data_IF_896900094146
#
_entry.id   IF_896900094146
#
_cell.length_a   1.000
_cell.length_b   1.000
_cell.length_c   1.000
_cell.angle_alpha   90.00
_cell.angle_beta   90.00
_cell.angle_gamma   90.00
#
_symmetry.space_group_name_H-M   'P 1'
#
loop_
_entity.id
_entity.type
_entity.pdbx_description
1 polymer ?
#
# COMPACT_ATOMS: atom_id res chain seq x y z
N UNK A 1 18.06 30.94 -0.53
CA UNK A 1 17.87 30.58 0.82
C UNK A 1 17.97 28.95 1.00
N UNK A 2 18.93 28.30 0.95
CA UNK A 2 19.39 26.68 1.57
C UNK A 2 17.92 26.30 2.40
N UNK A 3 17.07 25.75 2.03
CA UNK A 3 16.05 24.97 3.47
C UNK A 3 17.11 23.98 3.48
N UNK A 4 17.24 24.16 4.88
CA UNK A 4 17.47 23.16 5.80
C UNK A 4 16.75 21.83 5.69
N UNK A 5 17.17 20.86 4.75
CA UNK A 5 15.90 19.89 4.99
C UNK A 5 16.09 19.24 6.54
N UNK A 6 14.91 20.09 7.35
CA UNK A 6 14.18 19.07 8.30
C UNK A 6 13.90 17.90 8.24
N UNK A 7 14.73 16.86 8.98
CA UNK A 7 14.64 15.28 9.19
C UNK A 7 13.70 15.29 9.36
N UNK A 8 12.28 14.34 8.79
CA UNK A 8 10.81 14.43 8.53
C UNK A 8 11.51 13.26 9.91
N UNK A 9 10.47 13.30 11.42
CA UNK A 9 10.26 12.47 12.13
C UNK A 9 9.79 11.25 11.62
N UNK A 10 10.38 10.17 11.26
CA UNK A 10 9.55 9.07 11.09
C UNK A 10 9.75 7.34 12.15
N UNK A 11 9.58 6.49 11.93
CA UNK A 11 9.81 4.91 12.89
C UNK A 11 11.16 4.96 12.10
N UNK A 12 11.36 3.68 12.56
CA UNK A 12 12.73 3.29 12.61
C UNK A 12 12.25 2.10 11.19
N UNK A 13 13.56 2.29 10.08
CA UNK A 13 13.01 1.79 8.80
C UNK A 13 14.38 0.58 8.90
N UNK A 14 13.55 -0.70 9.55
CA UNK A 14 14.24 -1.87 9.51
C UNK A 14 14.91 -2.22 7.96
N UNK A 15 16.02 -3.32 7.77
CA UNK A 15 16.42 -3.61 6.48
C UNK A 15 15.40 -4.28 5.83
N UNK A 16 15.88 -5.03 4.65
CA UNK A 16 14.73 -6.36 3.87
C UNK A 16 15.24 -7.29 4.51
N UNK A 17 14.26 -8.14 4.83
CA UNK A 17 14.12 -9.20 5.08
C UNK A 17 14.01 -10.49 4.31
N UNK A 18 14.71 -11.94 3.86
CA UNK A 18 14.08 -12.31 3.16
C UNK A 18 13.48 -13.92 3.81
N UNK A 19 12.19 -13.90 3.10
CA UNK A 19 11.62 -14.86 3.30
C UNK A 19 11.49 -16.37 2.20
N UNK A 20 11.76 -17.30 2.78
CA UNK A 20 11.11 -18.76 2.08
C UNK A 20 9.57 -19.21 2.14
N UNK A 21 8.90 -18.86 3.20
CA UNK A 21 7.07 -18.76 3.85
C UNK A 21 6.56 -17.47 3.45
N UNK A 22 5.40 -18.33 2.77
CA UNK A 22 4.53 -16.76 1.95
C UNK A 22 3.77 -16.28 3.66
N UNK A 23 3.50 -16.98 4.24
CA UNK A 23 2.72 -16.96 5.56
C UNK A 23 3.91 -15.88 6.59
N UNK A 24 5.11 -15.91 6.08
CA UNK A 24 5.83 -15.00 7.15
C UNK A 24 6.10 -13.78 6.73
N UNK A 25 6.00 -14.10 5.32
CA UNK A 25 6.23 -12.97 4.64
C UNK A 25 5.15 -12.12 4.98
N UNK A 26 3.20 -12.61 4.71
CA UNK A 26 2.80 -11.80 4.91
C UNK A 26 2.80 -11.22 6.50
N UNK A 27 3.03 -12.08 7.97
CA UNK A 27 3.45 -11.44 9.00
C UNK A 27 4.36 -10.08 9.16
N UNK A 28 5.39 -10.35 8.24
CA UNK A 28 6.43 -9.16 8.43
C UNK A 28 5.26 -7.81 7.57
N UNK A 29 4.68 -8.28 6.19
CA UNK A 29 3.84 -6.74 5.77
C UNK A 29 3.04 -5.98 6.74
N UNK A 30 2.27 -7.35 7.55
CA UNK A 30 1.17 -6.62 8.65
C UNK A 30 1.61 -6.23 9.73
N UNK A 31 3.52 -6.46 10.01
CA UNK A 31 3.64 -6.07 11.27
C UNK A 31 4.23 -4.20 10.47
N UNK A 32 4.89 -4.37 9.94
CA UNK A 32 5.38 -3.19 9.30
C UNK A 32 4.02 -1.89 8.70
N UNK A 33 3.00 -2.48 8.51
CA UNK A 33 1.52 -1.63 7.99
C UNK A 33 1.34 -0.97 9.34
N UNK A 34 1.15 -2.06 10.49
CA UNK A 34 0.75 -1.47 11.81
C UNK A 34 1.81 -0.60 12.28
N UNK A 35 3.00 -0.44 12.65
CA UNK A 35 3.91 -0.06 12.88
C UNK A 35 3.96 1.49 12.72
N UNK A 36 3.77 1.57 11.16
CA UNK A 36 3.86 2.71 10.00
C UNK A 36 2.30 3.50 10.44
N UNK A 37 1.12 2.81 10.40
CA UNK A 37 0.32 3.43 10.34
C UNK A 37 -0.14 3.80 12.09
N UNK A 38 0.16 3.02 12.46
CA UNK A 38 0.27 3.52 14.19
C UNK A 38 1.08 4.53 14.43
N UNK A 39 2.16 4.37 13.64
CA UNK A 39 2.99 5.85 14.19
C UNK A 39 2.06 7.25 13.78
N UNK A 40 1.94 6.82 12.52
CA UNK A 40 0.55 8.18 11.75
C UNK A 40 -0.40 8.72 12.85
N UNK A 41 -1.11 7.87 13.25
CA UNK A 41 -2.13 7.58 14.20
C UNK A 41 -1.75 8.32 15.21
N UNK A 42 -0.55 8.04 16.32
CA UNK A 42 -0.23 8.49 17.41
C UNK A 42 0.17 10.16 17.03
N UNK A 43 0.92 10.62 16.42
CA UNK A 43 1.02 11.71 15.82
C UNK A 43 0.15 12.68 15.14
N UNK A 44 -0.87 12.08 15.05
CA UNK A 44 -2.03 13.01 14.39
C UNK A 44 -3.52 13.46 15.69
N UNK A 45 -3.22 12.33 16.47
CA UNK A 45 -3.67 12.28 17.63
C UNK A 45 -3.21 13.68 18.87
N UNK A 46 -2.02 13.22 18.69
CA UNK A 46 -1.01 14.25 19.49
C UNK A 46 -1.17 15.62 18.85
N UNK A 47 -1.51 15.87 17.86
CA UNK A 47 -1.26 16.92 17.18
C UNK A 47 -2.73 18.18 17.24
N UNK A 48 -3.87 16.97 17.16
CA UNK A 48 -5.15 16.90 17.25
C UNK A 48 -5.29 17.72 18.74
N UNK A 49 -4.53 16.71 19.79
CA UNK A 49 -4.69 17.29 21.22
C UNK A 49 -3.95 18.55 21.74
N UNK A 50 -2.49 18.89 20.96
CA UNK A 50 -1.77 19.21 22.13
C UNK A 50 -1.36 20.30 20.74
N UNK A 51 -1.39 20.40 19.82
CA UNK A 51 -1.27 21.48 18.39
C UNK A 51 -0.33 21.11 17.66
N UNK A 52 0.07 21.28 16.50
CA UNK A 52 0.67 20.99 14.93
C UNK A 52 2.09 20.82 15.87
N UNK A 53 3.07 19.76 15.34
CA UNK A 53 4.15 19.73 15.50
C UNK A 53 4.71 21.06 14.55
N UNK A 54 6.48 21.39 14.75
CA UNK A 54 6.96 22.39 13.58
C UNK A 54 7.83 21.76 12.86
N UNK A 55 8.27 20.06 12.70
CA UNK A 55 8.51 19.17 11.93
C UNK A 55 7.85 18.14 10.89
N UNK A 56 8.37 18.03 10.10
CA UNK A 56 7.41 16.76 8.94
C UNK A 56 7.22 15.54 10.01
N UNK A 57 6.36 14.83 10.01
CA UNK A 57 6.30 13.19 10.39
C UNK A 57 5.94 12.90 9.53
N UNK A 58 6.03 11.87 8.86
CA UNK A 58 6.45 10.78 7.69
C UNK A 58 5.89 9.30 7.94
N UNK A 59 6.09 8.44 7.29
CA UNK A 59 5.81 6.79 7.73
C UNK A 59 5.64 6.35 6.66
N UNK A 60 5.83 5.09 5.80
CA UNK A 60 6.32 4.45 4.70
C UNK A 60 5.55 2.93 4.36
N UNK A 61 4.62 3.03 3.40
CA UNK A 61 4.37 1.40 3.40
C UNK A 61 5.01 0.10 3.43
N UNK A 62 4.93 -0.84 4.05
CA UNK A 62 5.66 -1.74 3.55
C UNK A 62 6.19 -2.02 2.08
N UNK A 63 7.13 -2.71 1.60
CA UNK A 63 7.46 -2.93 -0.05
C UNK A 63 7.62 -4.90 0.16
N UNK A 64 6.92 -5.44 -0.91
CA UNK A 64 7.44 -6.51 -1.30
C UNK A 64 8.38 -6.46 -2.34
N UNK A 65 9.65 -6.98 -2.85
CA UNK A 65 10.38 -7.55 -3.45
C UNK A 65 10.51 -8.80 -4.14
N UNK A 66 10.87 -9.09 -5.07
CA UNK A 66 11.22 -10.51 -5.76
C UNK A 66 12.47 -9.73 -7.19
N UNK A 67 13.54 -10.70 -6.42
CA UNK A 67 14.21 -10.72 -7.87
C UNK A 67 14.97 -12.36 -8.26
N UNK A 68 14.51 -12.24 -9.66
CA UNK A 68 14.90 -13.60 -10.24
C UNK A 68 16.04 -13.19 -11.62
N UNK A 69 16.45 -14.19 -11.63
CA UNK A 69 18.02 -14.11 -12.76
C UNK A 69 17.65 -15.21 -13.72
N UNK A 70 16.52 -16.04 -13.65
CA UNK A 70 16.32 -17.17 -14.19
C UNK A 70 14.86 -16.53 -15.03
N UNK A 71 14.05 -17.03 -16.29
CA UNK A 71 12.68 -17.20 -16.70
C UNK A 71 11.58 -18.49 -15.66
N UNK A 72 10.61 -17.92 -15.19
CA UNK A 72 9.65 -18.97 -14.32
C UNK A 72 9.61 -20.30 -15.08
N UNK A 73 10.08 -21.19 -14.36
CA UNK A 73 9.17 -22.90 -14.49
C UNK A 73 7.87 -23.05 -15.34
N UNK A 74 7.52 -22.94 -16.52
CA UNK A 74 6.39 -22.83 -16.83
C UNK A 74 5.76 -24.45 -16.96
N UNK A 75 5.05 -24.08 -15.03
CA UNK A 75 3.69 -24.76 -14.97
C UNK A 75 2.42 -23.97 -15.16
N UNK A 76 2.21 -24.16 -16.90
CA UNK A 76 1.52 -23.04 -17.37
C UNK A 76 -0.27 -22.46 -17.15
N UNK A 77 -0.35 -24.23 -15.53
CA UNK A 77 -2.13 -23.73 -15.36
C UNK A 77 -2.45 -22.68 -15.02
N UNK A 78 -2.21 -21.49 -14.32
CA UNK A 78 -2.37 -20.28 -14.13
C UNK A 78 -2.31 -19.40 -15.17
N UNK A 79 -3.04 -18.29 -15.47
CA UNK A 79 -2.75 -16.99 -16.04
C UNK A 79 -1.90 -16.13 -14.77
N UNK A 80 -1.62 -16.41 -13.71
CA UNK A 80 -0.91 -15.59 -12.79
C UNK A 80 -0.21 -16.46 -11.99
N UNK A 81 0.33 -15.28 -11.30
CA UNK A 81 1.19 -15.77 -10.14
C UNK A 81 2.97 -16.06 -10.25
N UNK A 82 3.08 -15.50 -11.67
CA UNK A 82 4.41 -15.46 -12.08
C UNK A 82 4.69 -14.38 -13.03
N UNK A 83 6.42 -13.98 -12.81
CA UNK A 83 6.80 -12.86 -13.52
C UNK A 83 7.49 -13.60 -14.72
N UNK A 84 7.49 -12.89 -15.77
CA UNK A 84 8.07 -13.25 -17.50
C UNK A 84 9.55 -13.65 -17.58
N UNK A 85 10.29 -12.41 -16.82
CA UNK A 85 11.43 -12.04 -17.74
C UNK A 85 12.24 -12.11 -15.99
N UNK A 86 13.15 -12.12 -16.11
CA UNK A 86 14.78 -11.96 -15.17
C UNK A 86 14.60 -10.24 -14.93
N UNK A 87 14.44 -9.91 -13.75
CA UNK A 87 14.68 -8.95 -13.25
C UNK A 87 14.55 -8.31 -11.90
N UNK A 88 14.28 -7.31 -11.48
CA UNK A 88 14.33 -6.88 -9.81
C UNK A 88 12.62 -6.40 -10.06
N UNK A 89 11.44 -7.46 -9.60
CA UNK A 89 10.22 -6.72 -8.94
C UNK A 89 10.00 -5.80 -7.73
N UNK A 90 9.18 -4.99 -7.82
CA UNK A 90 8.51 -4.84 -6.00
C UNK A 90 6.96 -4.40 -6.90
N UNK A 91 6.48 -4.15 -5.05
CA UNK A 91 5.12 -3.34 -5.07
C UNK A 91 4.89 -3.33 -3.58
N UNK A 92 4.60 -1.99 -3.42
CA UNK A 92 4.16 -1.53 -1.98
C UNK A 92 2.54 -1.84 -1.63
N UNK A 93 2.60 -2.52 -0.32
CA UNK A 93 1.58 -3.03 0.02
C UNK A 93 0.84 -2.22 0.91
N UNK A 94 -0.67 -2.04 0.93
CA UNK A 94 -1.22 -1.19 2.18
C UNK A 94 -2.37 -2.86 2.49
N UNK A 95 -3.11 -1.97 3.47
CA UNK A 95 -3.67 -3.00 4.68
C UNK A 95 -4.09 -4.45 4.27
N UNK A 96 -2.34 -4.99 4.57
CA UNK A 96 -1.57 -6.36 4.12
C UNK A 96 -3.22 -7.41 4.58
N UNK A 97 -3.46 -7.30 6.57
CA UNK A 97 -4.04 -8.30 7.07
C UNK A 97 -5.70 -8.21 5.75
N UNK A 98 -6.72 -7.08 5.08
CA UNK A 98 -7.36 -7.20 4.58
C UNK A 98 -7.39 -8.16 3.19
N UNK A 99 -5.90 -8.01 2.57
CA UNK A 99 -5.81 -8.63 1.64
C UNK A 99 -4.61 -10.21 1.40
N UNK A 100 -4.94 -10.47 3.34
CA UNK A 100 -4.24 -11.89 3.96
C UNK A 100 -4.16 -12.95 3.18
N UNK A 101 -5.46 -13.38 2.16
CA UNK A 101 -5.65 -14.63 1.68
C UNK A 101 -4.86 -14.36 0.45
N UNK A 102 -5.39 -13.11 -0.02
CA UNK A 102 -4.76 -12.91 -1.55
C UNK A 102 -2.90 -12.94 -1.63
N UNK A 103 -2.42 -12.38 -0.76
CA UNK A 103 -1.22 -12.27 -0.50
C UNK A 103 -0.14 -13.58 -0.52
N UNK A 104 -0.75 -14.03 0.65
CA UNK A 104 -0.16 -15.58 0.91
C UNK A 104 -0.43 -16.23 -0.35
N UNK A 105 -1.49 -16.28 -0.95
CA UNK A 105 -1.67 -16.83 -2.32
C UNK A 105 -0.48 -16.47 -3.15
N UNK A 106 -0.79 -15.50 -3.72
CA UNK A 106 0.61 -15.09 -4.36
C UNK A 106 1.65 -15.09 -4.56
N UNK A 107 2.01 -14.67 -3.00
CA UNK A 107 3.29 -14.90 -2.57
C UNK A 107 4.20 -16.30 -2.56
N UNK A 108 3.08 -17.25 -2.37
CA UNK A 108 3.47 -18.30 -2.50
C UNK A 108 3.84 -18.82 -3.94
N UNK A 109 3.05 -18.56 -4.58
CA UNK A 109 2.75 -19.30 -6.64
C UNK A 109 4.24 -18.33 -6.69
N UNK A 110 4.79 -17.21 -6.49
CA UNK A 110 6.16 -16.70 -6.81
C UNK A 110 7.45 -17.37 -6.06
N UNK A 111 7.39 -17.73 -4.51
CA UNK A 111 8.40 -18.76 -4.82
C UNK A 111 8.53 -20.46 -4.89
N UNK A 112 7.40 -20.46 -5.20
CA UNK A 112 7.17 -21.72 -6.01
C UNK A 112 7.37 -22.02 -7.23
N UNK A 113 7.41 -20.62 -8.13
CA UNK A 113 7.48 -20.83 -9.90
C UNK A 113 8.96 -20.54 -9.68
N UNK A 114 9.41 -19.60 -8.79
CA UNK A 114 10.81 -18.66 -9.45
C UNK A 114 11.84 -19.61 -8.28
N UNK A 115 11.54 -20.10 -7.43
CA UNK A 115 12.54 -21.04 -6.78
C UNK A 115 13.31 -19.97 -5.54
N UNK A 116 13.33 -18.64 -5.81
CA UNK A 116 13.79 -17.56 -4.80
C UNK A 116 13.11 -17.33 -3.93
N UNK A 117 13.30 -16.86 -2.47
CA UNK A 117 13.07 -16.13 -1.74
C UNK A 117 12.56 -14.91 -2.08
N UNK A 118 11.63 -14.64 -1.17
CA UNK A 118 10.95 -13.10 -1.66
C UNK A 118 11.48 -12.06 -0.23
N UNK A 119 11.73 -10.56 -0.85
CA UNK A 119 12.54 -10.13 0.20
C UNK A 119 11.17 -8.86 0.55
N UNK A 120 10.90 -8.42 1.95
CA UNK A 120 10.08 -7.69 2.91
C UNK A 120 10.50 -6.53 3.25
N UNK A 121 10.52 -5.48 2.98
CA UNK A 121 10.72 -4.29 4.28
C UNK A 121 10.16 -3.24 3.91
N UNK A 122 10.45 -1.98 4.62
CA UNK A 122 9.85 -0.54 3.93
C UNK A 122 10.39 0.32 2.78
N UNK A 123 9.10 0.53 2.30
CA UNK A 123 9.76 1.48 0.91
C UNK A 123 9.67 2.74 1.00
N UNK A 124 9.97 3.53 0.24
CA UNK A 124 10.61 4.78 -0.15
C UNK A 124 8.94 5.71 -0.10
N UNK A 125 7.47 5.08 -0.38
CA UNK A 125 6.68 5.60 -0.76
C UNK A 125 5.37 5.62 0.70
N UNK A 126 5.18 7.66 1.05
CA UNK A 126 4.76 7.91 1.68
C UNK A 126 3.33 7.65 1.92
N UNK A 127 2.87 6.95 3.35
CA UNK A 127 1.31 6.86 3.83
C UNK A 127 0.69 7.99 4.22
N UNK A 128 -0.40 8.38 2.95
CA UNK A 128 -1.23 9.58 3.44
C UNK A 128 -1.87 9.67 4.85
N UNK A 129 -1.61 10.38 5.75
CA UNK A 129 -1.94 10.22 7.03
C UNK A 129 -3.93 10.02 7.33
N UNK A 130 -4.36 10.32 6.07
CA UNK A 130 -6.19 9.99 5.82
C UNK A 130 -6.25 8.81 6.08
N UNK A 131 -5.12 7.81 4.91
CA UNK A 131 -5.62 6.80 4.98
C UNK A 131 -5.33 5.92 6.27
N UNK A 132 -4.07 6.15 7.18
CA UNK A 132 -3.39 5.81 8.53
C UNK A 132 -5.30 5.81 9.36
N UNK A 133 -5.60 6.78 9.81
CA UNK A 133 -6.75 7.31 10.17
C UNK A 133 -7.97 6.81 10.32
N UNK A 134 -8.50 6.48 8.76
CA UNK A 134 -9.62 5.91 8.82
C UNK A 134 -9.68 4.64 9.13
N UNK A 135 -8.70 3.79 9.06
CA UNK A 135 -8.84 2.57 9.55
C UNK A 135 -9.04 2.47 10.63
N UNK A 136 -8.62 3.77 11.73
CA UNK A 136 -9.04 3.49 13.23
C UNK A 136 -10.45 3.65 13.67
N UNK A 137 -11.30 3.82 12.38
CA UNK A 137 -12.65 4.41 13.38
C UNK A 137 -12.90 5.51 13.01
N UNK A 138 -13.88 6.13 12.04
CA UNK A 138 -15.05 7.31 12.22
C UNK A 138 -14.32 9.02 12.24
N UNK A 139 -13.14 8.99 12.16
CA UNK A 139 -12.58 9.91 12.21
C UNK A 139 -12.86 10.45 10.87
N UNK A 140 -13.77 11.54 10.62
CA UNK A 140 -13.94 12.12 9.41
C UNK A 140 -13.04 13.71 9.44
N UNK A 141 -11.77 14.30 8.79
CA UNK A 141 -11.08 15.09 9.09
C UNK A 141 -12.02 16.38 8.34
N UNK A 142 -12.41 16.90 8.94
CA UNK A 142 -13.28 17.87 8.67
C UNK A 142 -12.56 18.93 7.25
N UNK A 143 -13.14 18.49 6.53
CA UNK A 143 -13.13 19.48 5.05
C UNK A 143 -13.10 20.58 5.20
N UNK A 144 -12.18 21.77 5.10
CA UNK A 144 -12.20 23.12 5.10
C UNK A 144 -11.44 24.21 5.94
N UNK A 145 -10.69 24.94 5.45
CA UNK A 145 -9.62 26.15 5.85
C UNK A 145 -8.58 25.82 6.58
N UNK A 146 -7.72 26.61 7.38
CA UNK A 146 -6.49 26.79 8.07
C UNK A 146 -5.89 25.21 8.34
N UNK A 147 -7.11 24.11 8.88
CA UNK A 147 -6.73 22.89 9.35
C UNK A 147 -6.09 22.03 8.10
N UNK A 148 -6.40 22.05 7.28
CA UNK A 148 -5.86 21.22 5.97
C UNK A 148 -4.90 21.89 5.62
N UNK A 149 -4.31 23.22 5.48
CA UNK A 149 -3.47 24.06 5.12
C UNK A 149 -2.44 23.19 6.11
N UNK A 150 -2.26 23.34 7.60
CA UNK A 150 -1.82 23.22 8.49
C UNK A 150 -1.24 21.38 8.50
N UNK A 151 -2.43 20.50 7.97
CA UNK A 151 -1.90 19.44 7.93
C UNK A 151 -1.26 18.89 7.27
N UNK A 152 -1.04 19.52 5.75
CA UNK A 152 0.16 19.24 4.52
C UNK A 152 1.01 19.49 4.59
N UNK A 153 1.32 20.87 5.69
CA UNK A 153 2.67 20.80 6.13
C UNK A 153 3.54 20.28 7.23
N UNK A 154 2.61 19.24 8.20
CA UNK A 154 3.32 18.30 8.53
C UNK A 154 3.26 16.78 8.20
N UNK A 155 2.47 16.62 7.41
CA UNK A 155 2.06 14.76 6.94
C UNK A 155 1.80 14.82 5.50
N UNK A 156 2.11 13.95 4.99
CA UNK A 156 1.54 13.62 3.44
C UNK A 156 0.29 13.66 3.48
N UNK A 157 -0.41 14.34 2.52
CA UNK A 157 -1.77 13.46 1.89
C UNK A 157 -1.75 13.23 0.73
N UNK A 158 -2.76 12.85 0.26
CA UNK A 158 -3.10 12.13 -0.90
C UNK A 158 -3.07 13.13 -2.21
N UNK A 159 -2.47 12.95 -3.16
CA UNK A 159 -1.78 13.44 -4.78
C UNK A 159 -2.22 12.91 -5.72
N UNK A 160 -3.32 13.59 -6.27
CA UNK A 160 -3.97 13.30 -7.47
C UNK A 160 -3.48 12.79 -8.73
N UNK A 161 -1.86 13.07 -8.49
CA UNK A 161 -0.50 12.68 -9.82
C UNK A 161 -0.08 11.65 -9.19
N UNK A 162 0.03 10.86 -7.86
CA UNK A 162 0.72 9.55 -7.72
C UNK A 162 -0.66 8.55 -7.79
N UNK A 163 -1.76 9.24 -8.06
CA UNK A 163 -2.90 7.67 -8.07
C UNK A 163 -3.10 7.71 -9.37
N UNK A 164 -2.66 7.18 -9.98
CA UNK A 164 -2.67 6.72 -11.72
C UNK A 164 -2.37 5.02 -11.44
N UNK A 165 -3.37 4.96 -13.16
CA UNK A 165 -3.27 3.37 -13.22
C UNK A 165 -1.72 3.63 -14.26
N UNK A 166 -1.18 4.23 -14.49
CA UNK A 166 0.31 3.53 -15.48
C UNK A 166 0.47 2.15 -15.45
N UNK A 167 0.65 1.44 -14.44
CA UNK A 167 1.04 0.08 -14.78
C UNK A 167 -0.03 -1.24 -15.21
N UNK A 168 -1.24 -0.83 -14.97
CA UNK A 168 -2.36 -1.26 -15.82
C UNK A 168 -2.80 -0.68 -17.23
N UNK A 169 -2.25 0.45 -17.56
CA UNK A 169 -2.35 0.51 -18.89
C UNK A 169 -1.31 0.27 -20.07
N UNK A 170 -0.03 -0.25 -19.46
CA UNK A 170 1.09 -1.33 -20.23
C UNK A 170 2.28 -0.24 -20.76
N UNK A 171 2.34 1.05 -20.57
CA UNK A 171 3.21 1.57 -20.96
C UNK A 171 4.99 1.82 -20.63
N UNK A 172 4.92 0.13 -20.34
CA UNK A 172 6.76 0.02 -19.99
C UNK A 172 7.08 0.61 -18.43
N UNK A 173 6.06 0.73 -17.81
CA UNK A 173 6.27 1.22 -16.35
C UNK A 173 7.58 0.46 -15.38
N UNK A 174 8.10 1.37 -15.14
CA UNK A 174 9.37 0.89 -14.10
C UNK A 174 9.17 2.13 -12.97
N UNK A 175 9.47 1.35 -11.99
CA UNK A 175 10.05 2.35 -10.72
C UNK A 175 11.32 2.71 -10.75
N UNK A 176 11.59 4.29 -10.01
CA UNK A 176 12.62 4.95 -10.27
C UNK A 176 14.27 3.78 -10.47
N UNK A 177 14.26 2.92 -8.99
CA UNK A 177 15.55 1.99 -8.42
C UNK A 177 15.72 1.12 -9.63
N UNK A 178 14.89 0.99 -11.04
CA UNK A 178 14.73 0.11 -12.07
C UNK A 178 14.24 -1.16 -11.77
N UNK A 179 13.01 -1.33 -10.85
CA UNK A 179 12.90 -2.85 -10.33
C UNK A 179 11.35 -2.06 -11.50
N UNK A 180 10.58 -3.68 -12.15
CA UNK A 180 9.35 -3.71 -12.71
C UNK A 180 8.18 -3.87 -11.83
N UNK A 181 6.97 -3.50 -11.66
CA UNK A 181 5.76 -3.72 -11.06
C UNK A 181 5.55 -5.44 -11.00
N UNK A 182 5.19 -5.44 -9.40
CA UNK A 182 5.23 -7.14 -9.15
C UNK A 182 3.61 -7.16 -9.22
N UNK A 183 2.82 -5.97 -8.32
CA UNK A 183 1.56 -5.88 -8.62
C UNK A 183 0.93 -4.64 -9.68
N UNK A 184 -0.67 -4.92 -10.10
CA UNK A 184 -1.13 -4.14 -10.95
C UNK A 184 -1.32 -2.93 -10.31
N UNK A 185 -1.53 -2.60 -9.15
CA UNK A 185 -1.74 -1.34 -8.61
C UNK A 185 -0.68 -0.86 -7.04
N UNK A 186 -0.26 0.28 -7.01
CA UNK A 186 0.52 1.14 -5.89
C UNK A 186 -0.41 0.68 -4.76
N UNK A 187 0.42 1.10 -3.47
CA UNK A 187 -0.23 1.19 -2.09
C UNK A 187 -1.32 1.93 -2.09
N UNK A 188 -1.15 3.02 -2.39
CA UNK A 188 -1.69 4.67 -2.28
C UNK A 188 -2.77 4.29 -3.85
N UNK A 189 -2.51 3.73 -4.40
CA UNK A 189 -3.77 3.69 -5.53
C UNK A 189 -5.01 2.80 -4.77
N UNK A 190 -4.40 1.53 -4.01
CA UNK A 190 -5.62 0.57 -3.87
C UNK A 190 -6.25 1.90 -2.19
N UNK A 191 -5.65 1.86 -1.20
CA UNK A 191 -6.16 3.23 -0.49
C UNK A 191 -7.08 4.29 -1.23
N UNK A 192 -6.69 4.59 -2.17
CA UNK A 192 -7.99 5.41 -2.67
C UNK A 192 -9.25 4.60 -3.06
N UNK A 193 -8.76 3.90 -3.49
CA UNK A 193 -9.84 2.87 -4.39
C UNK A 193 -10.84 2.48 -3.14
N UNK A 194 -10.22 1.89 -1.83
CA UNK A 194 -11.01 1.20 -0.91
C UNK A 194 -11.60 2.76 -0.43
N UNK A 195 -11.30 3.60 -0.13
CA UNK A 195 -11.75 4.76 0.22
C UNK A 195 -13.30 5.16 -0.71
N UNK A 196 -13.08 5.01 -1.63
CA UNK A 196 -13.88 5.10 -2.40
C UNK A 196 -15.20 4.28 -2.52
N UNK A 197 -14.78 2.89 -2.66
CA UNK A 197 -15.68 1.90 -2.65
C UNK A 197 -16.64 2.08 -1.47
N UNK A 198 -16.20 2.25 -0.08
CA UNK A 198 -16.87 2.29 0.98
C UNK A 198 -17.83 3.24 0.79
N UNK A 199 -17.61 4.76 0.21
CA UNK A 199 -18.15 5.89 -0.26
C UNK A 199 -19.30 5.42 -0.31
N UNK A 200 -19.24 4.59 -2.05
CA UNK A 200 -20.29 5.04 -3.00
C UNK A 200 -21.05 3.35 -2.63
N UNK A 201 -20.42 2.82 -2.28
CA UNK A 201 -21.34 1.30 -1.60
C UNK A 201 -21.84 1.22 -0.46
N UNK A 202 -21.57 2.18 0.74
CA UNK A 202 -21.64 2.41 1.80
C UNK A 202 -21.62 0.93 2.58
N UNK A 203 -20.76 0.42 2.40
CA UNK A 203 -20.47 -1.01 2.59
C UNK A 203 -18.90 -1.06 2.96
N UNK A 204 -17.99 -1.53 4.00
CA UNK A 204 -16.89 -1.51 4.20
C UNK A 204 -16.55 -2.97 3.16
N UNK A 205 -15.22 -2.96 3.15
CA UNK A 205 -14.70 -3.82 1.92
C UNK A 205 -14.41 -4.82 2.39
N UNK A 206 -14.20 -5.08 3.42
CA UNK A 206 -14.46 -6.62 4.15
C UNK A 206 -15.43 -7.43 3.60
N UNK A 207 -16.87 -6.69 3.11
CA UNK A 207 -18.13 -7.48 2.87
C UNK A 207 -18.19 -7.77 1.21
N UNK A 208 -17.14 -7.39 0.67
CA UNK A 208 -17.17 -7.61 -0.94
C UNK A 208 -16.79 -8.82 -1.04
N UNK A 209 -17.18 -9.56 -1.82
CA UNK A 209 -17.09 -10.87 -2.38
C UNK A 209 -16.38 -11.43 -3.99
N UNK A 210 -15.99 -12.21 -3.96
CA UNK A 210 -15.19 -12.22 -5.60
C UNK A 210 -15.75 -12.56 -6.83
N UNK A 211 -17.39 -12.70 -6.83
CA UNK A 211 -17.99 -11.95 -7.74
C UNK A 211 -19.11 -11.16 -7.46
N UNK A 212 -18.73 -10.02 -8.59
CA UNK A 212 -19.32 -8.67 -8.59
C UNK A 212 -20.78 -9.60 -9.21
N UNK A 213 -22.29 -9.06 -9.30
CA UNK A 213 -23.31 -8.32 -10.12
C UNK A 213 -23.68 -6.92 -10.40
N UNK A 214 -23.14 -6.41 -11.63
CA UNK A 214 -23.85 -5.55 -11.97
C UNK A 214 -24.91 -5.03 -12.47
N UNK A 215 -25.66 -4.15 -12.20
CA UNK A 215 -27.43 -3.97 -11.72
C UNK A 215 -27.55 -2.19 -11.87
N UNK A 216 -28.49 -2.82 -12.90
CA UNK A 216 -29.21 -1.11 -13.32
C UNK A 216 -30.77 -0.57 -13.13
N UNK A 217 -31.31 -1.28 -12.46
CA UNK A 217 -32.53 -1.60 -11.74
C UNK A 217 -32.71 -2.03 -10.36
N UNK A 218 -33.19 -1.64 -9.56
CA UNK A 218 -33.87 -1.32 -8.38
C UNK A 218 -34.36 -2.90 -7.82
N UNK A 219 -35.04 -3.45 -8.62
CA UNK A 219 -35.78 -4.74 -8.57
C UNK A 219 -34.69 -5.88 -8.66
N UNK A 220 -33.74 -5.95 -8.95
CA UNK A 220 -32.96 -7.14 -8.94
C UNK A 220 -32.02 -7.38 -7.34
N UNK A 221 -32.44 -6.12 -6.99
CA UNK A 221 -31.89 -6.40 -5.22
C UNK A 221 -32.92 -6.80 -3.75
N UNK A 222 -34.26 -6.30 -4.50
CA UNK A 222 -35.25 -6.40 -4.05
C UNK A 222 -35.64 -8.30 -3.81
#
# INVERSE_FOLDING_TARGET
MTGESQLAEAPESPEYEEFAGAGEAVERLIHLYQASAGFLRSRFDDAVANGMPRHRVRAYYPELRLTTKVYATKDTRLSFGHVIEPGRYSTTITRPELFRNYLIQQIGLLIEHHRVPVQVGVSTTPIPVHFAVAGGGSLQIPKGGIVEQSLRDVFDVPELATINDDIVNGHGFAYEDGSHPLAPFTAQRIDYSLARLSHYMATDADHFQNYVLFTNYQFYVD
#
